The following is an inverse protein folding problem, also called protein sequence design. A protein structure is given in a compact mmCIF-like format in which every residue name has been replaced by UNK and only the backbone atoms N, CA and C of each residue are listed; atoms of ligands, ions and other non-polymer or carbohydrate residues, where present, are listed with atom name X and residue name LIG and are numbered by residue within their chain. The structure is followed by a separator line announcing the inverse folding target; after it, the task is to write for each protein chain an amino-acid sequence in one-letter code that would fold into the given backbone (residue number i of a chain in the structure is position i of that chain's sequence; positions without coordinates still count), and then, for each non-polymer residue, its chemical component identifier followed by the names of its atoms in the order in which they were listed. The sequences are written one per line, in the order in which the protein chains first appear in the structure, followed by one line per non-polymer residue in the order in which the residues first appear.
data_IF_031934235192
#
_entry.id   IF_031934235192
#
_cell.length_a   1.000
_cell.length_b   1.000
_cell.length_c   1.000
_cell.angle_alpha   90.00
_cell.angle_beta   90.00
_cell.angle_gamma   90.00
#
_symmetry.space_group_name_H-M   'P 1'
#
loop_
_entity.id
_entity.type
_entity.pdbx_description
1 polymer ?
#
# COMPACT_ATOMS: atom_id res chain seq x y z
N UNK A 1 -3.95 25.48 17.33
CA UNK A 1 -2.73 25.18 16.87
C UNK A 1 -3.12 23.55 16.62
N UNK A 2 -2.33 22.49 16.01
CA UNK A 2 -3.14 21.28 15.80
C UNK A 2 -4.03 20.83 15.01
N UNK A 3 -4.28 21.79 14.14
CA UNK A 3 -5.64 21.81 13.58
C UNK A 3 -4.40 21.29 11.94
N UNK A 4 -5.25 20.69 11.45
CA UNK A 4 -5.03 20.20 9.60
C UNK A 4 -5.83 20.80 8.51
N UNK A 5 -4.89 21.70 7.73
CA UNK A 5 -5.37 22.33 6.46
C UNK A 5 -4.12 21.04 5.33
N UNK A 6 -5.36 20.88 4.18
CA UNK A 6 -5.02 20.60 3.00
C UNK A 6 -5.25 20.42 1.95
N UNK A 7 -4.38 20.60 1.09
CA UNK A 7 -4.97 20.87 -0.18
C UNK A 7 -4.63 19.79 -1.40
N UNK A 8 -5.63 20.51 -2.28
CA UNK A 8 -5.46 19.67 -3.66
C UNK A 8 -5.15 20.74 -4.80
N UNK A 9 -3.98 20.84 -5.11
CA UNK A 9 -2.77 21.30 -6.08
C UNK A 9 -2.47 20.41 -7.55
N UNK A 10 -2.88 20.66 -8.41
CA UNK A 10 -2.78 20.09 -9.21
C UNK A 10 -1.66 20.53 -10.59
N UNK A 11 -0.89 21.42 -10.50
CA UNK A 11 0.23 22.37 -11.58
C UNK A 11 1.53 22.33 -11.14
N UNK A 12 1.48 21.43 -9.93
CA UNK A 12 2.99 21.23 -8.97
C UNK A 12 3.64 22.39 -8.90
N UNK A 13 2.89 23.18 -7.95
CA UNK A 13 3.25 24.23 -7.42
C UNK A 13 4.37 23.80 -6.15
N UNK A 14 5.27 24.75 -6.10
CA UNK A 14 6.43 24.25 -4.91
C UNK A 14 6.26 24.88 -3.92
N UNK A 15 6.08 23.88 -2.74
CA UNK A 15 6.26 24.57 -0.82
C UNK A 15 4.75 24.86 -0.36
N UNK A 16 3.69 24.02 -1.54
CA UNK A 16 2.38 24.08 -1.00
C UNK A 16 2.00 23.62 0.38
N UNK A 17 2.64 22.75 1.18
CA UNK A 17 2.75 22.02 2.98
C UNK A 17 3.55 22.36 3.43
N UNK A 18 4.30 23.71 3.20
CA UNK A 18 5.41 24.64 4.07
C UNK A 18 5.29 25.60 4.36
N UNK A 19 6.07 25.90 5.26
CA UNK A 19 5.57 26.99 6.20
C UNK A 19 5.24 28.59 5.40
N UNK A 20 4.47 29.50 5.70
CA UNK A 20 4.42 30.74 5.13
C UNK A 20 5.79 31.71 5.18
N UNK A 21 6.60 31.48 6.30
CA UNK A 21 7.42 32.42 6.53
C UNK A 21 8.82 31.90 5.69
N UNK A 22 8.91 30.66 4.95
CA UNK A 22 9.50 30.15 4.08
C UNK A 22 9.35 30.08 3.02
N UNK A 23 7.94 30.87 2.29
CA UNK A 23 7.72 31.26 1.13
C UNK A 23 6.70 30.10 0.60
N UNK A 24 6.46 29.05 1.43
CA UNK A 24 5.30 28.02 1.01
C UNK A 24 4.01 29.02 1.32
N UNK A 25 2.92 28.06 0.87
CA UNK A 25 1.49 28.12 0.81
C UNK A 25 0.74 28.35 2.09
N UNK A 26 1.56 27.62 3.39
CA UNK A 26 1.18 27.48 4.90
C UNK A 26 0.14 26.35 4.75
N UNK A 27 -0.02 25.45 3.84
CA UNK A 27 -0.54 23.87 4.13
C UNK A 27 -0.54 23.36 5.11
N UNK A 28 -0.69 22.03 5.67
CA UNK A 28 -0.45 21.38 6.66
C UNK A 28 -0.36 19.80 5.58
N UNK A 29 -0.83 19.65 4.72
CA UNK A 29 -0.92 18.47 3.69
C UNK A 29 -1.29 19.14 2.65
N UNK A 30 -1.07 18.14 1.26
CA UNK A 30 -1.38 18.36 -0.12
C UNK A 30 -1.66 16.91 -0.58
N UNK A 31 -2.36 16.63 -1.55
CA UNK A 31 -3.22 15.50 -2.34
C UNK A 31 -2.15 15.28 -2.91
N UNK A 32 -1.41 13.99 -3.01
CA UNK A 32 -0.30 13.40 -4.31
C UNK A 32 -1.21 12.53 -5.28
N UNK A 33 -1.63 13.86 -6.12
CA UNK A 33 -2.36 13.34 -7.47
C UNK A 33 -1.59 12.90 -8.44
N UNK A 34 -0.21 12.91 -8.00
CA UNK A 34 0.40 11.97 -9.34
C UNK A 34 0.49 10.54 -8.62
N UNK A 35 0.88 10.33 -7.40
CA UNK A 35 0.70 8.54 -7.06
C UNK A 35 -0.33 8.47 -7.27
N UNK A 36 -1.85 9.21 -7.23
CA UNK A 36 -2.99 8.39 -6.99
C UNK A 36 -3.13 7.91 -8.76
N UNK A 37 -3.01 9.55 -9.54
CA UNK A 37 -2.76 8.39 -11.17
C UNK A 37 -2.16 7.33 -11.55
N UNK A 38 -0.76 7.61 -11.22
CA UNK A 38 -0.02 6.34 -11.49
C UNK A 38 -0.69 4.84 -10.82
N UNK A 39 -0.50 5.45 -9.58
CA UNK A 39 -0.97 3.99 -9.14
C UNK A 39 -2.01 3.38 -9.60
N UNK A 40 -3.52 4.32 -9.61
CA UNK A 40 -4.49 3.28 -10.53
C UNK A 40 -4.65 2.91 -11.91
N UNK A 41 -3.50 3.58 -13.04
CA UNK A 41 -3.10 3.15 -13.98
C UNK A 41 -1.95 1.96 -13.70
N UNK A 42 -1.27 1.82 -12.88
CA UNK A 42 -0.79 0.44 -13.15
C UNK A 42 -1.96 -0.64 -12.51
N UNK A 43 -2.63 -0.57 -11.73
CA UNK A 43 -3.46 -1.66 -10.81
C UNK A 43 -4.76 -1.98 -11.96
N UNK A 44 -5.03 -0.95 -12.77
CA UNK A 44 -5.49 -1.26 -13.92
C UNK A 44 -5.21 -2.42 -15.40
N UNK A 45 -4.06 -2.20 -14.90
CA UNK A 45 -2.86 -2.79 -16.19
C UNK A 45 -2.95 -4.34 -16.12
N UNK A 46 -3.57 -5.13 -16.93
CA UNK A 46 -3.57 -6.56 -16.56
C UNK A 46 -1.77 -7.09 -15.72
N UNK A 47 -2.05 -7.75 -15.23
CA UNK A 47 -0.66 -8.08 -14.55
C UNK A 47 0.43 -8.44 -15.94
N UNK A 48 0.19 -8.93 -16.84
CA UNK A 48 1.15 -9.40 -17.60
C UNK A 48 1.65 -8.31 -18.38
N UNK A 49 0.93 -7.09 -18.24
CA UNK A 49 2.23 -6.07 -18.51
C UNK A 49 2.44 -5.09 -17.60
N UNK A 50 2.44 -5.09 -16.15
CA UNK A 50 2.59 -4.02 -14.88
C UNK A 50 4.50 -4.30 -15.21
N UNK A 51 5.02 -5.33 -15.70
CA UNK A 51 6.66 -4.90 -15.83
C UNK A 51 7.27 -4.17 -16.86
N UNK A 52 5.91 -3.48 -17.81
CA UNK A 52 6.30 -2.45 -18.47
C UNK A 52 6.05 -0.89 -18.29
N UNK A 53 4.90 -1.56 -16.60
CA UNK A 53 4.57 0.30 -16.19
C UNK A 53 5.19 0.44 -14.71
N UNK A 54 6.42 -0.63 -14.48
CA UNK A 54 6.80 -0.89 -13.14
C UNK A 54 7.19 0.68 -12.66
N UNK A 55 7.53 1.40 -13.55
CA UNK A 55 8.13 2.71 -13.01
C UNK A 55 7.19 3.72 -12.43
N UNK A 56 5.45 3.59 -12.73
CA UNK A 56 4.33 3.88 -12.24
C UNK A 56 4.15 4.15 -10.80
N UNK A 57 4.67 2.31 -10.59
CA UNK A 57 4.50 2.47 -8.37
C UNK A 57 5.91 2.44 -7.67
N UNK A 58 7.01 3.37 -8.43
CA UNK A 58 7.68 3.56 -7.93
C UNK A 58 8.37 4.84 -8.29
N UNK A 59 8.04 5.52 -8.92
CA UNK A 59 8.18 7.24 -8.97
C UNK A 59 7.62 7.77 -8.47
N UNK A 60 6.39 7.69 -7.71
CA UNK A 60 6.11 9.21 -6.53
C UNK A 60 7.03 9.08 -5.35
N UNK A 61 8.34 7.97 -5.11
CA UNK A 61 9.10 7.63 -3.84
C UNK A 61 10.21 8.78 -4.28
N UNK A 62 10.48 9.39 -5.84
CA UNK A 62 11.37 10.20 -5.85
C UNK A 62 11.19 11.67 -5.73
N UNK A 63 10.02 12.15 -5.03
CA UNK A 63 9.70 13.36 -4.62
C UNK A 63 8.42 13.24 -3.77
N UNK A 64 8.15 12.25 -2.99
CA UNK A 64 7.02 12.01 -1.27
C UNK A 64 7.38 12.60 -0.26
N UNK A 65 9.07 12.79 -0.23
CA UNK A 65 9.23 14.06 0.69
C UNK A 65 9.56 15.50 0.07
N UNK A 66 9.37 15.89 -0.89
CA UNK A 66 9.08 17.09 -0.83
C UNK A 66 8.27 18.27 -0.84
N UNK A 67 7.00 17.64 0.23
CA UNK A 67 5.72 18.17 0.71
C UNK A 67 5.29 17.16 1.36
N UNK A 68 4.16 17.28 2.37
CA UNK A 68 3.57 16.31 3.43
C UNK A 68 2.38 15.81 3.00
N UNK A 69 2.39 14.45 2.05
CA UNK A 69 1.37 14.25 1.16
C UNK A 69 0.62 13.37 2.24
N UNK A 70 -0.89 13.86 1.09
CA UNK A 70 -1.76 12.60 1.42
C UNK A 70 -2.29 11.64 -0.28
N UNK A 71 -2.51 10.50 0.09
CA UNK A 71 -2.45 9.78 -0.73
C UNK A 71 -4.03 9.41 -1.18
N UNK A 72 -4.70 9.88 -1.67
CA UNK A 72 -6.42 10.12 -1.51
C UNK A 72 -6.80 9.36 -2.90
N UNK A 73 -7.73 8.09 -2.89
CA UNK A 73 -8.68 7.71 -3.47
C UNK A 73 -9.73 8.34 -3.29
N UNK A 74 -10.13 9.94 -3.62
CA UNK A 74 -11.61 10.64 -3.49
C UNK A 74 -12.84 9.96 -4.30
N UNK A 75 -13.72 10.78 -4.19
CA UNK A 75 -15.06 10.87 -4.62
C UNK A 75 -14.92 10.88 -6.05
N UNK A 76 -13.50 11.78 -6.59
CA UNK A 76 -13.50 12.47 -7.89
C UNK A 76 -12.97 11.27 -8.82
N UNK A 77 -12.58 9.88 -8.03
CA UNK A 77 -11.87 8.85 -8.91
C UNK A 77 -13.00 7.52 -9.18
N UNK A 78 -14.36 7.79 -8.84
CA UNK A 78 -15.27 6.70 -9.08
C UNK A 78 -17.06 7.21 -9.43
N UNK A 79 -16.44 8.14 -10.23
CA UNK A 79 -17.67 9.02 -10.59
C UNK A 79 -17.62 9.00 -12.30
N UNK A 80 -18.47 9.72 -12.87
CA UNK A 80 -18.31 9.87 -14.72
C UNK A 80 -17.59 9.12 -15.37
N UNK A 81 -18.30 7.44 -15.24
CA UNK A 81 -17.45 6.98 -16.58
C UNK A 81 -16.17 6.62 -16.31
N UNK A 82 -15.61 7.26 -14.77
CA UNK A 82 -13.95 6.47 -14.79
C UNK A 82 -14.38 4.57 -13.73
N UNK A 83 -15.44 4.25 -13.36
CA UNK A 83 -15.37 3.05 -12.80
C UNK A 83 -15.34 3.32 -11.52
N UNK A 84 -15.64 2.28 -10.74
CA UNK A 84 -15.71 2.11 -8.64
C UNK A 84 -14.13 2.07 -8.90
N UNK A 85 -13.48 1.22 -8.05
CA UNK A 85 -12.13 1.17 -8.06
C UNK A 85 -12.22 -0.45 -8.06
N UNK A 86 -13.22 -1.31 -7.77
CA UNK A 86 -13.20 -2.76 -7.88
C UNK A 86 -13.24 -2.88 -9.45
N UNK A 87 -14.30 -2.33 -10.40
CA UNK A 87 -14.15 -2.37 -11.51
C UNK A 87 -12.91 -1.87 -12.46
N UNK A 88 -11.85 -0.70 -11.95
CA UNK A 88 -10.67 -0.63 -12.30
C UNK A 88 -9.95 -2.17 -12.48
N UNK A 89 -10.02 -3.23 -11.46
CA UNK A 89 -9.28 -3.66 -11.26
C UNK A 89 -9.54 -5.22 -12.34
N UNK A 90 -8.05 -5.13 -12.86
CA UNK A 90 -8.31 -6.88 -14.29
C UNK A 90 -8.34 -8.23 -13.54
N UNK A 91 -9.05 -8.90 -14.59
CA UNK A 91 -9.42 -10.22 -14.19
C UNK A 91 -10.47 -10.63 -14.12
N UNK A 92 -10.76 -11.93 -13.30
CA UNK A 92 -12.27 -12.96 -13.03
C UNK A 92 -12.14 -12.09 -11.45
N UNK A 93 -13.43 -12.17 -11.23
CA UNK A 93 -14.06 -11.58 -10.19
C UNK A 93 -12.87 -11.85 -8.63
N UNK A 94 -12.26 -13.29 -8.86
CA UNK A 94 -11.18 -13.05 -7.55
C UNK A 94 -10.26 -12.56 -7.67
N UNK A 95 -9.84 -12.08 -8.79
CA UNK A 95 -8.11 -11.32 -9.00
C UNK A 95 -8.68 -9.85 -8.59
N UNK A 96 -10.09 -9.32 -9.10
CA UNK A 96 -10.86 -8.28 -9.25
C UNK A 96 -10.49 -7.67 -7.49
N UNK A 97 -11.20 -8.51 -6.57
CA UNK A 97 -11.10 -8.39 -5.42
C UNK A 97 -9.46 -8.58 -4.51
N UNK A 98 -8.32 -9.14 -4.92
CA UNK A 98 -7.23 -9.66 -4.57
C UNK A 98 -6.51 -8.06 -5.29
N UNK A 99 -7.07 -7.96 -6.32
CA UNK A 99 -6.25 -6.43 -6.33
C UNK A 99 -6.55 -5.35 -5.88
N UNK A 100 -7.52 -5.56 -5.55
CA UNK A 100 -8.64 -4.17 -4.49
C UNK A 100 -7.58 -4.72 -3.51
N UNK A 101 -7.68 -5.81 -2.65
CA UNK A 101 -6.55 -5.68 -1.30
C UNK A 101 -5.17 -5.36 -1.67
N UNK A 102 -4.81 -5.85 -2.49
CA UNK A 102 -2.91 -5.48 -2.75
C UNK A 102 -3.57 -3.95 -2.91
N UNK A 103 -3.70 -3.16 -3.86
CA UNK A 103 -3.96 -1.40 -3.83
C UNK A 103 -3.79 -0.81 -2.37
N UNK A 104 -4.81 -1.43 -1.41
CA UNK A 104 -5.13 -0.52 -0.21
C UNK A 104 -4.39 -0.85 0.51
N UNK A 105 -3.21 -2.01 0.50
CA UNK A 105 -2.11 -2.47 1.47
C UNK A 105 -1.27 -1.84 0.83
N UNK A 106 -0.78 -1.50 -0.06
CA UNK A 106 0.20 -0.66 -0.78
C UNK A 106 0.14 0.59 -0.49
N UNK A 107 -1.18 1.31 -0.83
CA UNK A 107 -1.25 2.34 0.08
C UNK A 107 -1.21 2.81 1.36
N UNK A 108 -1.30 1.85 2.46
CA UNK A 108 -0.99 2.03 3.56
C UNK A 108 0.50 1.68 3.77
N UNK A 109 0.89 1.10 3.10
CA UNK A 109 2.36 1.05 3.50
C UNK A 109 3.69 2.00 3.02
N UNK A 110 2.24 2.70 2.09
CA UNK A 110 3.56 3.93 1.23
C UNK A 110 3.67 5.03 1.83
N UNK A 111 4.75 6.04 2.21
CA UNK A 111 4.70 6.98 2.98
C UNK A 111 3.90 8.18 2.38
N UNK A 112 2.89 8.74 3.87
CA UNK A 112 2.07 9.56 2.97
C UNK A 112 0.66 9.41 4.14
N UNK A 113 -0.10 10.05 4.48
CA UNK A 113 -1.59 9.89 4.95
C UNK A 113 -2.50 9.33 4.42
N UNK A 114 -3.79 8.84 4.65
CA UNK A 114 -4.57 8.05 3.86
C UNK A 114 -5.68 8.87 4.04
N UNK A 115 -6.63 8.46 2.55
CA UNK A 115 -7.56 9.22 2.42
C UNK A 115 -8.49 7.79 1.23
N UNK A 116 -9.22 7.29 1.90
CA UNK A 116 -10.53 6.68 1.09
C UNK A 116 -11.80 7.01 1.29
N UNK A 117 -12.74 7.20 0.01
CA UNK A 117 -13.93 7.80 -0.05
C UNK A 117 -14.88 6.68 0.46
N UNK A 118 -15.95 7.34 0.68
CA UNK A 118 -17.53 6.09 1.13
C UNK A 118 -17.47 4.94 -0.02
N UNK A 119 -17.54 3.64 0.21
CA UNK A 119 -18.13 2.72 -0.77
C UNK A 119 -16.86 1.86 -1.08
N UNK A 120 -16.10 2.67 -1.25
CA UNK A 120 -15.03 2.39 -1.31
C UNK A 120 -14.45 0.55 -0.74
N UNK A 121 -14.92 0.64 0.65
CA UNK A 121 -14.08 0.12 2.23
C UNK A 121 -15.07 -0.93 1.89
N UNK A 122 -15.58 -1.28 1.29
CA UNK A 122 -16.63 -2.46 1.24
C UNK A 122 -16.56 -3.06 -0.35
N UNK A 123 -16.12 -2.19 -1.31
CA UNK A 123 -15.85 -2.53 -3.05
C UNK A 123 -17.26 -2.24 -3.54
N UNK A 124 -17.61 -1.19 -3.07
CA UNK A 124 -19.41 -1.20 -3.86
C UNK A 124 -18.55 -1.14 -5.44
N UNK A 125 -19.56 -1.80 -6.13
CA UNK A 125 -19.36 -1.88 -7.76
C UNK A 125 -19.86 -0.79 -8.27
N UNK A 126 -20.91 -0.07 -8.34
CA UNK A 126 -21.36 0.83 -9.36
C UNK A 126 -20.92 1.70 -8.75
N UNK A 127 -20.64 3.16 -10.02
CA UNK A 127 -19.92 3.88 -9.70
C UNK A 127 -20.52 4.71 -8.28
N UNK A 128 -20.20 6.09 -7.60
CA UNK A 128 -20.73 7.11 -6.59
C UNK A 128 -21.78 7.79 -7.18
N UNK A 129 -22.64 7.82 -6.77
CA UNK A 129 -24.27 8.61 -6.88
C UNK A 129 -24.44 9.54 -6.03
N UNK A 130 -24.46 11.15 -6.45
CA UNK A 130 -25.11 11.64 -5.18
C UNK A 130 -26.60 11.60 -4.70
N UNK A 131 -27.32 11.31 -5.56
CA UNK A 131 -29.02 10.96 -6.20
C UNK A 131 -29.21 9.45 -5.54
N UNK A 132 -28.49 8.79 -4.96
CA UNK A 132 -28.53 7.34 -4.23
C UNK A 132 -27.43 7.08 -3.02
N UNK A 133 -28.97 6.07 -2.07
CA UNK A 133 -27.53 5.28 -1.21
C UNK A 133 -26.79 4.89 -2.04
N UNK A 134 -25.30 4.75 -1.20
CA UNK A 134 -24.50 3.77 -1.06
C UNK A 134 -25.05 1.99 -1.01
N UNK A 135 -24.38 0.74 -1.71
CA UNK A 135 -24.32 -0.42 -2.36
C UNK A 135 -24.74 -1.03 -1.14
N UNK A 136 -25.03 -1.07 -0.35
CA UNK A 136 -25.48 -1.99 1.70
C UNK A 136 -25.33 -3.10 1.52
N UNK A 137 -26.50 -3.52 0.19
CA UNK A 137 -26.63 -4.86 -0.14
C UNK A 137 -25.69 -5.17 -0.23
N UNK A 138 -24.51 -4.95 -0.56
CA UNK A 138 -23.19 -5.69 -1.05
C UNK A 138 -22.70 -6.53 0.10
N UNK A 139 -22.75 -5.88 1.17
CA UNK A 139 -22.07 -6.48 2.62
C UNK A 139 -22.65 -7.79 2.71
N UNK A 140 -24.10 -8.31 2.29
CA UNK A 140 -24.48 -9.68 2.25
C UNK A 140 -23.42 -10.84 1.62
N UNK A 141 -22.71 -10.19 0.97
CA UNK A 141 -21.70 -10.99 0.41
C UNK A 141 -20.60 -11.32 0.75
N UNK A 142 -19.74 -12.61 0.98
CA UNK A 142 -18.67 -12.96 1.90
C UNK A 142 -17.40 -11.87 1.50
N UNK A 143 -16.96 -11.73 -0.05
CA UNK A 143 -16.19 -10.95 -1.26
C UNK A 143 -16.02 -9.42 -0.77
N UNK A 144 -17.18 -8.81 -0.15
CA UNK A 144 -17.47 -7.68 0.17
C UNK A 144 -17.20 -7.26 1.68
N UNK A 145 -17.34 -8.32 2.38
CA UNK A 145 -17.44 -8.09 4.07
C UNK A 145 -15.66 -8.54 3.81
N UNK A 146 -14.87 -9.38 3.35
CA UNK A 146 -13.36 -8.79 3.05
C UNK A 146 -12.73 -8.14 2.76
N UNK A 147 -13.23 -7.28 1.91
CA UNK A 147 -12.48 -6.22 1.88
C UNK A 147 -13.09 -5.45 2.94
N UNK A 148 -14.13 -5.15 3.59
CA UNK A 148 -14.13 -4.38 4.97
C UNK A 148 -13.41 -4.64 5.80
N UNK A 149 -13.30 -6.34 6.56
CA UNK A 149 -12.58 -6.60 7.23
C UNK A 149 -10.98 -6.55 6.85
N UNK A 150 -10.38 -5.76 5.77
CA UNK A 150 -9.09 -5.75 5.47
C UNK A 150 -9.07 -4.21 5.91
N UNK A 151 -9.67 -3.64 5.66
CA UNK A 151 -9.77 -2.07 5.54
C UNK A 151 -9.82 -1.61 7.24
N UNK A 152 -10.49 -2.62 7.98
CA UNK A 152 -10.67 -2.59 9.66
C UNK A 152 -9.19 -2.89 10.01
N UNK A 153 -8.68 -4.20 9.84
CA UNK A 153 -7.35 -4.50 10.23
C UNK A 153 -6.20 -3.97 9.72
N UNK A 154 -6.37 -3.01 8.12
CA UNK A 154 -4.95 -2.33 8.15
C UNK A 154 -5.41 -0.94 8.70
N UNK A 155 -6.20 -0.58 9.15
CA UNK A 155 -6.60 0.61 9.98
C UNK A 155 -5.87 0.49 11.54
N UNK A 156 -6.03 -0.69 11.64
CA UNK A 156 -5.57 -1.17 13.22
C UNK A 156 -3.73 -1.71 13.06
N UNK A 157 -3.59 -2.07 12.47
CA UNK A 157 -2.26 -2.34 11.80
C UNK A 157 -1.44 -0.87 11.86
N UNK A 158 -1.68 0.41 11.03
CA UNK A 158 -1.51 1.54 10.49
C UNK A 158 -1.02 2.15 11.83
N UNK A 159 -2.48 2.18 12.70
CA UNK A 159 -2.46 3.19 14.11
C UNK A 159 -1.85 2.40 15.29
N UNK A 160 -1.19 0.76 15.04
CA UNK A 160 -0.53 0.19 15.81
C UNK A 160 0.74 0.32 16.08
N UNK A 161 1.23 0.02 14.59
CA UNK A 161 2.65 0.15 14.10
C UNK A 161 3.30 1.30 13.99
N UNK A 162 4.06 1.95 14.61
CA UNK A 162 5.05 3.40 14.90
C UNK A 162 5.24 3.63 13.56
N UNK A 163 6.09 2.76 12.35
CA UNK A 163 7.05 2.43 11.47
C UNK A 163 5.91 3.34 10.26
N UNK A 164 4.63 2.75 10.45
CA UNK A 164 3.43 2.85 9.39
C UNK A 164 3.07 4.57 8.98
N UNK A 165 3.44 5.34 10.42
CA UNK A 165 2.63 6.79 10.35
C UNK A 165 3.29 7.35 11.17
N UNK A 166 5.01 7.92 11.73
CA UNK A 166 5.54 8.56 12.36
C UNK A 166 6.17 8.91 11.67
N UNK A 167 7.45 8.62 11.03
CA UNK A 167 8.17 9.24 9.48
C UNK A 167 7.81 9.56 8.48
N UNK A 168 6.29 9.73 8.27
CA UNK A 168 5.96 9.70 6.69
C UNK A 168 6.51 10.83 5.94
N UNK A 169 7.20 11.59 6.32
CA UNK A 169 7.76 12.74 5.69
C UNK A 169 9.04 13.28 6.15
N UNK A 170 9.52 12.35 5.82
CA UNK A 170 11.59 11.98 5.89
C UNK A 170 11.74 11.09 5.54
N UNK A 171 12.53 10.87 4.78
CA UNK A 171 13.49 9.63 4.04
C UNK A 171 14.00 8.57 4.98
N UNK A 172 14.54 8.78 6.37
CA UNK A 172 14.47 8.02 7.11
C UNK A 172 13.28 7.27 7.35
N UNK A 173 12.54 7.71 6.81
CA UNK A 173 10.88 6.19 7.24
C UNK A 173 10.47 5.16 6.31
N UNK A 174 11.68 5.45 5.12
CA UNK A 174 11.61 4.46 4.13
C UNK A 174 12.96 4.15 3.57
N UNK A 175 12.86 2.66 3.01
CA UNK A 175 13.92 2.27 2.41
C UNK A 175 13.81 1.05 1.53
N UNK A 176 14.13 1.25 0.63
CA UNK A 176 13.99 0.01 -1.20
C UNK A 176 14.54 -0.96 0.12
N UNK A 177 14.21 -2.19 -0.20
CA UNK A 177 15.14 -3.38 -0.35
C UNK A 177 15.19 -3.71 -1.97
N UNK A 178 14.02 -3.67 -2.71
CA UNK A 178 14.40 -3.95 -4.47
C UNK A 178 13.34 -3.31 -4.74
N UNK A 179 13.14 -2.90 -5.50
CA UNK A 179 12.38 -2.04 -6.32
C UNK A 179 13.04 -2.50 -7.73
N UNK A 180 13.75 -2.93 -8.33
CA UNK A 180 13.82 -3.36 -9.51
C UNK A 180 13.82 -4.50 -10.26
N UNK A 181 12.88 -5.48 -9.69
CA UNK A 181 11.86 -6.65 -9.78
C UNK A 181 10.90 -6.37 -10.87
N UNK A 182 10.79 -5.86 -11.95
CA UNK A 182 9.60 -5.82 -12.77
C UNK A 182 9.24 -6.51 -13.25
N UNK A 183 10.22 -7.65 -14.01
CA UNK A 183 9.73 -8.30 -14.94
C UNK A 183 8.88 -9.73 -14.30
N UNK A 184 8.81 -9.79 -12.91
CA UNK A 184 7.97 -10.10 -11.28
C UNK A 184 6.69 -9.31 -10.95
N UNK A 185 7.37 -8.21 -11.56
CA UNK A 185 6.06 -6.80 -11.00
C UNK A 185 6.20 -7.09 -9.16
N UNK A 186 7.45 -7.23 -8.23
CA UNK A 186 7.61 -7.85 -7.21
C UNK A 186 8.06 -6.01 -6.60
N UNK A 187 7.71 -5.92 -5.39
CA UNK A 187 8.58 -4.99 -4.66
C UNK A 187 8.85 -5.34 -2.83
N UNK A 188 9.68 -4.79 -2.72
CA UNK A 188 9.82 -4.64 -1.69
C UNK A 188 10.30 -4.09 -0.59
N UNK A 189 10.10 -3.28 0.29
CA UNK A 189 10.53 -2.25 0.98
C UNK A 189 10.28 -2.13 2.96
N UNK A 190 11.05 -1.34 3.38
CA UNK A 190 11.30 -1.22 5.03
C UNK A 190 10.23 0.13 5.01
N UNK A 191 9.84 0.53 6.18
CA UNK A 191 8.97 1.63 6.93
C UNK A 191 9.68 1.37 7.98
N UNK A 192 10.09 2.60 8.68
CA UNK A 192 11.06 2.55 10.05
C UNK A 192 9.85 4.22 10.71
N UNK A 193 10.07 3.41 12.06
CA UNK A 193 9.36 4.39 13.24
C UNK A 193 10.24 5.41 13.64
N UNK A 194 10.23 6.29 14.76
CA UNK A 194 11.13 6.60 15.24
C UNK A 194 12.55 6.07 15.39
N UNK A 195 12.00 5.10 16.47
CA UNK A 195 13.23 4.01 16.73
C UNK A 195 13.61 3.61 15.69
N UNK A 196 14.74 3.48 15.21
CA UNK A 196 15.63 2.03 14.36
C UNK A 196 15.11 0.70 14.38
N UNK A 197 14.22 -0.16 15.94
CA UNK A 197 14.00 -1.13 15.78
C UNK A 197 12.46 -1.06 15.58
N UNK A 198 11.74 -0.08 15.62
CA UNK A 198 10.19 0.00 15.22
C UNK A 198 10.57 0.14 13.26
N UNK A 199 10.66 -1.58 12.45
CA UNK A 199 10.37 -1.72 11.50
C UNK A 199 9.29 -2.70 10.83
N UNK A 200 8.50 -2.10 9.73
CA UNK A 200 8.00 -3.24 9.26
C UNK A 200 8.66 -3.47 7.58
N UNK A 201 8.91 -4.78 7.29
CA UNK A 201 9.29 -5.22 6.16
C UNK A 201 8.01 -5.55 5.43
N UNK A 202 8.01 -4.65 4.06
CA UNK A 202 6.56 -4.70 3.12
C UNK A 202 7.44 -5.83 1.56
N UNK A 203 6.33 -6.30 1.84
CA UNK A 203 6.70 -7.80 0.27
C UNK A 203 5.38 -7.38 -0.59
N UNK A 204 5.43 -6.94 -1.47
CA UNK A 204 4.35 -6.87 -2.77
C UNK A 204 4.84 -7.55 -4.43
N UNK A 205 3.63 -8.73 -4.43
CA UNK A 205 3.62 -9.76 -5.50
C UNK A 205 2.53 -8.79 -6.13
N UNK A 206 2.61 -8.28 -7.25
CA UNK A 206 2.12 -7.60 -8.19
C UNK A 206 1.27 -8.58 -9.50
N UNK A 207 1.64 -9.68 -9.61
CA UNK A 207 0.95 -10.68 -10.53
C UNK A 207 0.32 -12.00 -9.41
N UNK A 208 -0.94 -12.96 -10.55
CA UNK A 208 -1.49 -13.92 -9.55
C UNK A 208 -0.41 -14.83 -9.85
N UNK A 209 1.05 -14.75 -10.18
CA UNK A 209 1.91 -15.96 -10.05
C UNK A 209 2.43 -16.32 -8.21
N UNK A 210 2.21 -16.92 -8.01
CA UNK A 210 2.83 -17.58 -6.70
C UNK A 210 4.19 -17.67 -6.96
N UNK A 211 5.27 -17.41 -5.69
CA UNK A 211 6.78 -17.37 -6.10
C UNK A 211 6.96 -18.16 -4.26
N UNK A 212 7.27 -18.92 -4.69
CA UNK A 212 8.05 -19.83 -3.47
C UNK A 212 9.33 -19.78 -3.18
N UNK A 213 9.74 -19.50 -1.84
CA UNK A 213 11.51 -19.53 -2.14
C UNK A 213 11.83 -18.12 -2.68
N UNK A 214 11.17 -16.93 -2.53
CA UNK A 214 11.04 -15.96 -2.90
C UNK A 214 12.26 -14.93 -1.58
N UNK A 215 13.77 -14.48 -2.17
CA UNK A 215 14.39 -14.04 -0.85
C UNK A 215 14.21 -12.57 -0.92
N UNK A 216 14.10 -12.34 0.23
CA UNK A 216 14.00 -10.78 0.83
C UNK A 216 15.22 -10.69 1.50
N UNK A 217 16.00 -9.36 1.65
CA UNK A 217 16.94 -8.98 2.04
C UNK A 217 16.45 -7.86 3.23
N UNK A 218 17.22 -8.32 4.70
CA UNK A 218 16.55 -7.79 6.18
C UNK A 218 17.63 -7.27 6.87
N UNK A 219 17.64 -6.60 7.33
CA UNK A 219 18.75 -5.59 7.86
C UNK A 219 19.21 -6.15 9.42
N UNK A 220 18.37 -7.38 10.18
CA UNK A 220 18.54 -7.78 11.49
C UNK A 220 18.18 -8.79 11.11
N UNK A 221 18.81 -9.53 11.99
CA UNK A 221 17.93 -11.19 12.48
C UNK A 221 17.22 -11.00 13.46
N UNK A 222 16.76 -12.39 13.51
CA UNK A 222 15.52 -12.34 14.27
C UNK A 222 14.23 -13.23 13.66
N UNK A 223 13.21 -13.49 14.39
CA UNK A 223 11.93 -13.90 13.41
C UNK A 223 11.05 -12.83 13.28
N UNK A 224 10.79 -12.60 11.83
CA UNK A 224 9.78 -11.71 11.03
C UNK A 224 8.87 -12.24 11.06
N UNK A 225 7.18 -11.96 11.85
CA UNK A 225 6.15 -12.25 12.54
C UNK A 225 5.50 -11.94 11.18
N UNK A 226 4.67 -12.09 10.19
CA UNK A 226 3.93 -11.92 9.54
C UNK A 226 2.51 -11.43 10.16
N UNK A 227 2.41 -9.99 10.24
CA UNK A 227 1.54 -9.21 10.75
C UNK A 227 0.34 -8.76 10.11
N UNK A 228 0.20 -8.98 8.69
CA UNK A 228 -0.80 -8.76 7.44
C UNK A 228 -0.07 -9.70 6.30
N UNK A 229 -1.29 -10.52 6.05
CA UNK A 229 -1.35 -10.95 4.69
C UNK A 229 -2.67 -10.97 4.41
N UNK A 230 -2.22 -9.87 2.82
CA UNK A 230 -3.99 -9.80 2.19
C UNK A 230 -4.36 -10.77 1.36
N UNK A 231 -3.88 -11.83 0.82
CA UNK A 231 -4.31 -13.22 1.12
C UNK A 231 -5.22 -14.08 1.49
N UNK A 232 -4.47 -13.76 2.83
CA UNK A 232 -5.61 -14.75 3.77
C UNK A 232 -6.98 -15.01 3.75
N UNK A 233 -7.58 -16.38 4.22
CA UNK A 233 -8.52 -16.68 3.76
C UNK A 233 -9.57 -15.56 4.57
N UNK A 234 -9.44 -15.13 5.42
CA UNK A 234 -10.36 -14.12 6.58
C UNK A 234 -10.60 -12.80 5.42
N UNK A 235 -10.53 -12.44 4.37
CA UNK A 235 -10.24 -11.61 3.33
C UNK A 235 -10.55 -12.02 2.04
N UNK A 236 -11.00 -13.24 1.95
CA UNK A 236 -11.30 -14.22 0.86
C UNK A 236 -10.18 -14.16 -0.38
N UNK A 237 -8.91 -14.61 0.36
CA UNK A 237 -7.80 -14.78 -0.83
C UNK A 237 -7.60 -16.24 -0.68
N UNK A 238 -6.49 -16.76 -1.24
CA UNK A 238 -6.67 -18.17 -1.76
C UNK A 238 -5.44 -18.52 0.03
N UNK A 239 -5.40 -17.88 0.96
CA UNK A 239 -4.41 -18.62 2.02
C UNK A 239 -3.74 -18.88 1.87
N UNK A 240 -2.26 -18.45 1.47
CA UNK A 240 -0.88 -18.58 0.66
C UNK A 240 -0.18 -17.78 2.05
N UNK A 241 0.87 -18.06 2.09
CA UNK A 241 1.59 -17.21 2.83
C UNK A 241 3.15 -17.67 3.75
N UNK A 242 3.27 -17.65 5.06
CA UNK A 242 4.49 -17.78 5.72
C UNK A 242 4.16 -18.73 7.11
N UNK A 243 2.80 -19.02 7.30
CA UNK A 243 2.32 -20.27 8.52
C UNK A 243 3.05 -19.02 9.44
N UNK A 244 2.97 -17.90 9.52
CA UNK A 244 2.67 -16.74 10.92
C UNK A 244 4.44 -16.21 10.98
N UNK A 245 5.04 -16.57 10.20
CA UNK A 245 6.58 -15.70 10.10
C UNK A 245 7.73 -16.53 9.51
N UNK A 246 8.73 -15.87 9.27
CA UNK A 246 10.22 -16.67 9.20
C UNK A 246 11.26 -15.99 9.80
N UNK A 247 11.89 -16.74 10.12
CA UNK A 247 13.26 -16.52 10.84
C UNK A 247 14.29 -16.06 9.73
N UNK A 248 15.13 -14.95 10.14
CA UNK A 248 16.18 -14.23 8.85
C UNK A 248 17.29 -15.06 9.28
N UNK A 249 17.54 -15.70 7.94
CA UNK A 249 19.09 -16.42 7.77
C UNK A 249 20.13 -15.53 7.91
N UNK A 250 21.12 -15.96 8.09
CA UNK A 250 22.51 -15.10 7.79
C UNK A 250 23.02 -15.37 6.56
N UNK A 251 22.39 -14.96 5.49
CA UNK A 251 22.68 -15.48 3.76
C UNK A 251 22.43 -13.62 3.55
N UNK A 252 23.49 -12.93 3.24
CA UNK A 252 23.22 -11.12 3.01
C UNK A 252 23.16 -11.30 1.31
N UNK A 253 21.67 -10.57 1.23
CA UNK A 253 21.17 -10.39 -0.31
C UNK A 253 20.65 -9.10 0.27
N UNK A 254 20.25 -8.71 -1.44
CA UNK A 254 19.64 -7.56 -1.88
C UNK A 254 20.83 -6.43 -1.06
N UNK A 255 22.28 -5.94 -0.61
CA UNK A 255 23.02 -5.07 -0.04
C UNK A 255 22.68 -5.13 1.54
N UNK A 256 21.70 -6.24 2.37
CA UNK A 256 21.64 -6.65 3.75
C UNK A 256 22.10 -7.87 4.21
N UNK A 257 22.61 -8.10 5.51
CA UNK A 257 23.21 -8.71 5.78
C UNK A 257 22.80 -10.28 6.43
N UNK A 258 21.59 -10.15 6.53
CA UNK A 258 20.61 -11.67 6.93
C UNK A 258 19.16 -11.03 5.45
N UNK A 259 18.54 -12.34 5.17
CA UNK A 259 17.63 -12.54 4.78
C UNK A 259 16.25 -13.34 5.32
N UNK A 260 15.40 -12.82 4.09
CA UNK A 260 14.00 -14.26 4.42
C UNK A 260 13.53 -14.98 3.11
N UNK A 261 13.24 -16.50 3.50
CA UNK A 261 12.67 -17.21 2.50
C UNK A 261 11.58 -17.33 2.37
N UNK A 262 10.63 -16.27 1.51
CA UNK A 262 9.04 -15.84 1.67
C UNK A 262 8.39 -17.16 0.65
N UNK A 263 7.34 -17.15 0.85
CA UNK A 263 5.94 -17.42 0.11
C UNK A 263 5.46 -16.28 -0.28
N UNK A 264 5.45 -15.89 -1.51
CA UNK A 264 4.80 -14.41 -2.00
C UNK A 264 3.47 -15.19 -2.83
N UNK A 265 2.39 -14.57 -1.68
CA UNK A 265 0.58 -14.96 -2.05
C UNK A 265 0.50 -14.55 -3.27
N UNK A 266 -0.81 -14.73 -4.31
CA UNK A 266 -0.75 -14.06 -5.73
C UNK A 266 -1.63 -13.06 -5.01
N UNK A 267 -1.30 -11.80 -5.96
CA UNK A 267 -2.24 -10.76 -6.21
C UNK A 267 -1.75 -9.73 -4.41
N UNK A 268 -0.88 -10.05 -4.08
CA UNK A 268 -0.80 -9.81 -2.26
C UNK A 268 0.25 -9.12 -2.21
N UNK A 269 0.34 -8.53 -1.02
CA UNK A 269 1.21 -7.88 -0.25
C UNK A 269 1.36 -8.60 1.01
N UNK A 270 2.12 -8.59 1.88
CA UNK A 270 2.64 -8.93 3.36
C UNK A 270 3.50 -7.88 3.51
N UNK A 271 2.81 -7.72 5.65
CA UNK A 271 3.84 -7.40 6.11
C UNK A 271 4.63 -7.97 7.27
N UNK A 272 5.85 -7.72 7.39
CA UNK A 272 6.34 -8.95 8.62
C UNK A 272 7.11 -7.99 9.12
N UNK A 273 7.02 -7.62 10.63
CA UNK A 273 7.77 -7.17 11.93
C UNK A 273 8.22 -7.97 12.26
N UNK A 274 9.94 -7.54 12.55
CA UNK A 274 10.45 -8.23 13.29
C UNK A 274 9.93 -8.43 15.23
N UNK A 275 10.10 -9.14 15.62
CA UNK A 275 10.04 -9.97 16.97
C UNK A 275 11.80 -10.14 16.88
N UNK A 276 12.13 -9.06 18.32
CA UNK A 276 13.15 -9.34 19.08
C UNK A 276 13.51 -10.70 19.41
N UNK A 277 14.15 -11.47 19.23
CA UNK A 277 15.01 -12.88 20.04
C UNK A 277 14.76 -12.29 21.52
N UNK A 278 13.72 -13.14 22.17
CA UNK A 278 14.01 -13.31 23.90
C UNK A 278 15.12 -13.02 24.30
#
# INVERSE_FOLDING_TARGET
PGILTVAEESTAWPGVSRPTYLGGLGFSLKWNMGWMNDTLKYFSANPIYRKYEHNKITFSLVYAFSENFVLPFSHDEVVHGKNSLIHKMPGDMWQQFANLRLLYAYQYAHPGKKLLFMGQEFAQRDEWSEARSLDWHLLQWDSHRGIQKLITDLNHVFASEPALHQVDFHWQGFEWIDCNDGDNSVLSFIRYGKSQDDLIVVVMNATPVVREGYIVGVPRAGFYKEILNTDAAHYGGSNLGNIGGQAAANDPRQGRPFSLCLTLPPLAVIYLKRTPAP
#
